data_IF_727774422850
#
_entry.id   IF_727774422850
#
_cell.length_a   1.000
_cell.length_b   1.000
_cell.length_c   1.000
_cell.angle_alpha   90.00
_cell.angle_beta   90.00
_cell.angle_gamma   90.00
#
_symmetry.space_group_name_H-M   'P 1'
#
loop_
_entity.id
_entity.type
_entity.pdbx_description
1 polymer ?
#
# COMPACT_ATOMS: atom_id res chain seq x y z
N UNK A 1 21.32 -3.23 -13.91
CA UNK A 1 20.27 -2.59 -14.54
C UNK A 1 21.27 -1.23 -15.21
N UNK A 2 20.83 -1.03 -16.82
CA UNK A 2 21.33 -0.45 -17.70
C UNK A 2 20.87 1.34 -17.02
N UNK A 3 21.58 2.33 -17.95
CA UNK A 3 21.29 3.70 -17.73
C UNK A 3 21.45 3.91 -16.38
N UNK A 4 21.04 3.58 -15.12
CA UNK A 4 20.89 3.69 -13.67
C UNK A 4 22.01 2.94 -13.52
N UNK A 5 23.11 2.02 -13.64
CA UNK A 5 24.20 1.24 -13.13
C UNK A 5 23.90 0.65 -12.12
N UNK A 6 22.41 0.49 -11.53
CA UNK A 6 22.10 -0.23 -10.53
C UNK A 6 22.58 -1.54 -10.11
N UNK A 7 23.45 -2.55 -9.49
CA UNK A 7 23.39 -3.75 -9.22
C UNK A 7 21.92 -4.24 -9.04
N UNK A 8 21.64 -4.96 -8.98
CA UNK A 8 20.69 -6.20 -8.62
C UNK A 8 20.90 -7.44 -8.15
N UNK A 9 20.03 -7.72 -7.36
CA UNK A 9 20.39 -9.70 -7.25
C UNK A 9 19.63 -10.50 -7.92
N UNK A 10 20.02 -11.29 -8.21
CA UNK A 10 19.34 -12.64 -8.88
C UNK A 10 18.77 -13.31 -7.72
N UNK A 11 17.35 -13.48 -7.89
CA UNK A 11 16.82 -14.47 -6.69
C UNK A 11 16.37 -15.43 -7.39
N UNK A 12 15.80 -16.49 -6.74
CA UNK A 12 14.81 -17.81 -7.62
C UNK A 12 13.92 -17.74 -6.74
N UNK A 13 12.61 -17.83 -7.83
CA UNK A 13 11.31 -17.81 -7.08
C UNK A 13 10.28 -18.47 -8.08
N UNK A 14 9.61 -19.00 -7.76
CA UNK A 14 8.49 -19.85 -8.13
C UNK A 14 7.31 -18.87 -9.18
N UNK A 15 7.63 -17.48 -8.43
CA UNK A 15 6.71 -16.87 -9.70
C UNK A 15 7.09 -16.71 -10.85
N UNK A 16 8.78 -16.42 -11.43
CA UNK A 16 9.08 -16.83 -12.78
C UNK A 16 9.23 -17.99 -13.07
N UNK A 17 7.68 -17.45 -14.27
CA UNK A 17 7.75 -18.69 -15.00
C UNK A 17 8.92 -18.95 -16.33
N UNK A 18 9.59 -19.83 -15.42
CA UNK A 18 10.71 -20.59 -16.92
C UNK A 18 10.63 -20.52 -18.25
N UNK A 19 9.20 -21.19 -18.87
CA UNK A 19 8.66 -20.96 -20.23
C UNK A 19 8.05 -19.78 -20.92
N UNK A 20 8.37 -18.99 -20.02
CA UNK A 20 7.90 -17.84 -20.88
C UNK A 20 9.49 -16.47 -20.90
N UNK A 21 9.23 -16.04 -22.07
CA UNK A 21 10.52 -15.54 -22.61
C UNK A 21 11.78 -16.02 -22.89
N UNK A 22 12.99 -15.34 -21.35
CA UNK A 22 14.10 -15.62 -20.69
C UNK A 22 14.02 -16.49 -19.73
N UNK A 23 12.39 -16.51 -19.25
CA UNK A 23 12.71 -17.11 -17.53
C UNK A 23 13.15 -15.80 -16.70
N UNK A 24 13.68 -14.90 -17.33
CA UNK A 24 14.17 -13.98 -16.01
C UNK A 24 13.25 -13.03 -16.41
N UNK A 25 12.54 -12.25 -14.85
CA UNK A 25 11.51 -10.89 -14.66
C UNK A 25 12.66 -10.10 -13.98
N UNK A 26 12.25 -8.95 -14.16
CA UNK A 26 12.50 -7.59 -13.31
C UNK A 26 11.25 -7.37 -12.22
N UNK A 27 11.39 -7.47 -11.26
CA UNK A 27 10.80 -6.86 -9.79
C UNK A 27 11.13 -5.67 -9.77
N UNK A 28 9.97 -4.89 -9.87
CA UNK A 28 9.76 -3.17 -9.17
C UNK A 28 8.84 -3.20 -8.22
N UNK A 29 9.09 -3.44 -6.82
CA UNK A 29 8.22 -3.18 -5.94
C UNK A 29 7.73 -2.22 -5.41
N UNK A 30 7.53 -1.23 -5.83
CA UNK A 30 7.01 0.09 -5.52
C UNK A 30 5.76 0.43 -6.94
N UNK A 31 5.74 -0.09 -8.24
CA UNK A 31 4.89 0.35 -8.98
C UNK A 31 4.42 -0.94 -9.33
N UNK A 32 4.43 -2.49 -8.89
CA UNK A 32 3.53 -3.54 -9.05
C UNK A 32 3.04 -4.12 -7.56
N UNK A 33 2.22 -4.69 -7.60
CA UNK A 33 1.36 -5.56 -6.31
C UNK A 33 2.02 -7.06 -6.52
N UNK A 34 2.53 -7.96 -7.50
CA UNK A 34 3.19 -8.54 -7.34
C UNK A 34 4.55 -8.73 -7.04
N UNK A 35 5.21 -8.25 -7.79
CA UNK A 35 6.48 -7.46 -6.88
C UNK A 35 7.03 -6.87 -5.86
N UNK A 36 5.60 -6.29 -5.23
CA UNK A 36 5.77 -5.96 -4.04
C UNK A 36 5.57 -6.97 -2.55
N UNK A 37 4.94 -7.77 -3.16
CA UNK A 37 4.97 -9.12 -2.20
C UNK A 37 6.16 -10.06 -2.38
N UNK A 38 6.91 -9.82 -3.31
CA UNK A 38 8.17 -10.21 -3.70
C UNK A 38 9.35 -9.85 -2.88
N UNK A 39 9.24 -8.26 -3.21
CA UNK A 39 10.22 -7.66 -2.61
C UNK A 39 10.08 -7.66 -1.49
N UNK A 40 8.71 -7.11 -1.00
CA UNK A 40 8.55 -7.59 1.06
C UNK A 40 9.29 -8.97 1.18
N UNK A 41 8.78 -10.37 0.88
CA UNK A 41 8.88 -11.56 0.99
C UNK A 41 10.73 -11.59 0.80
N UNK A 42 11.16 -11.03 0.62
CA UNK A 42 12.75 -11.32 0.26
C UNK A 42 13.48 -9.94 1.00
N UNK A 43 12.69 -9.16 1.52
CA UNK A 43 12.90 -7.88 2.24
C UNK A 43 14.56 -6.93 1.56
N UNK A 44 13.51 -6.73 -0.06
CA UNK A 44 14.43 -5.87 -0.93
C UNK A 44 14.80 -5.04 -0.23
N UNK A 45 16.19 -3.69 0.14
CA UNK A 45 16.42 -2.80 -0.24
C UNK A 45 17.90 -1.83 -1.00
N UNK A 46 17.52 -1.05 -0.87
CA UNK A 46 18.48 -0.37 -2.03
C UNK A 46 20.10 0.76 -1.05
N UNK A 47 21.06 0.29 -1.00
CA UNK A 47 22.01 0.68 -0.75
C UNK A 47 23.44 0.90 -1.47
N UNK A 48 23.92 2.31 -1.69
CA UNK A 48 25.04 2.20 -2.43
C UNK A 48 25.32 1.86 -3.90
N UNK A 49 23.67 2.06 -4.37
CA UNK A 49 23.56 1.92 -6.08
C UNK A 49 23.18 0.32 -6.14
N UNK A 50 22.99 -0.63 -4.95
CA UNK A 50 23.21 -1.98 -4.73
C UNK A 50 22.09 -2.36 -3.99
N UNK A 51 21.05 -3.34 -3.99
CA UNK A 51 20.22 -4.00 -4.21
C UNK A 51 20.69 -5.31 -3.21
N UNK A 52 20.27 -4.93 -1.95
CA UNK A 52 20.87 -6.42 -0.83
C UNK A 52 19.22 -7.00 -0.45
N UNK A 53 19.45 -8.07 0.15
CA UNK A 53 18.38 -9.51 0.73
C UNK A 53 17.97 -8.95 2.27
N UNK A 54 17.26 -9.19 2.68
CA UNK A 54 17.58 -8.92 4.43
C UNK A 54 16.42 -9.99 4.74
N UNK A 55 17.00 -10.32 6.17
CA UNK A 55 16.02 -10.75 7.28
C UNK A 55 14.94 -10.34 7.84
N UNK A 56 15.21 -9.08 7.69
CA UNK A 56 13.90 -8.20 8.66
C UNK A 56 13.12 -6.80 7.54
N UNK A 57 12.15 -7.44 8.00
CA UNK A 57 10.98 -7.00 7.39
C UNK A 57 11.05 -5.00 7.44
N UNK A 58 11.52 -4.45 7.98
CA UNK A 58 11.90 -3.46 8.30
C UNK A 58 13.41 -2.57 7.85
N UNK A 59 13.78 -3.36 7.09
CA UNK A 59 15.05 -3.31 5.84
C UNK A 59 14.13 -3.06 4.55
N UNK A 60 12.69 -3.51 3.84
CA UNK A 60 12.54 -3.23 2.55
C UNK A 60 12.00 -2.07 2.85
N UNK A 61 12.66 -1.46 1.51
CA UNK A 61 12.48 -0.06 1.14
C UNK A 61 12.74 -0.24 -0.37
N UNK A 62 11.54 -0.15 -0.77
CA UNK A 62 11.20 -0.29 -2.43
C UNK A 62 11.36 1.37 -2.90
N UNK A 63 11.49 1.22 -4.01
CA UNK A 63 12.51 2.52 -4.90
C UNK A 63 10.90 2.99 -5.27
N UNK A 64 10.23 3.84 -5.33
CA UNK A 64 9.46 5.31 -5.94
C UNK A 64 10.12 6.00 -6.55
N UNK A 65 9.61 5.34 -8.03
CA UNK A 65 10.33 6.79 -9.02
C UNK A 65 9.37 7.90 -9.46
N UNK A 66 8.09 7.66 -8.81
CA UNK A 66 6.70 9.02 -9.40
C UNK A 66 6.35 9.58 -7.73
N UNK A 67 5.94 10.91 -8.27
CA UNK A 67 4.93 11.48 -7.57
C UNK A 67 3.93 10.93 -7.54
N UNK A 68 2.82 12.43 -6.83
CA UNK A 68 1.32 11.92 -6.94
C UNK A 68 0.10 12.12 -8.34
N UNK A 69 1.09 12.94 -9.09
CA UNK A 69 0.33 13.41 -11.07
C UNK A 69 1.04 12.25 -11.43
N UNK A 70 1.93 11.06 -10.86
CA UNK A 70 2.39 10.06 -12.48
C UNK A 70 3.97 10.85 -12.87
N UNK A 71 4.62 11.64 -12.26
CA UNK A 71 5.29 12.73 -12.99
C UNK A 71 6.58 11.96 -11.92
N UNK A 72 7.72 11.42 -12.60
CA UNK A 72 9.19 11.31 -12.09
C UNK A 72 10.05 11.79 -11.16
N UNK A 73 10.24 11.42 -10.19
CA UNK A 73 10.73 12.35 -9.04
C UNK A 73 12.45 12.11 -9.10
N UNK A 74 13.05 12.41 -7.59
CA UNK A 74 14.54 12.97 -7.77
C UNK A 74 14.81 11.57 -7.58
N UNK A 75 14.47 10.41 -7.28
CA UNK A 75 14.76 8.63 -7.61
C UNK A 75 15.53 8.47 -9.00
N UNK A 76 15.09 8.96 -9.59
CA UNK A 76 15.64 8.77 -11.53
C UNK A 76 16.79 9.15 -11.49
N UNK A 77 17.61 9.54 -12.72
CA UNK A 77 18.65 10.57 -13.22
C UNK A 77 18.15 11.22 -13.94
N UNK A 78 18.66 12.46 -13.86
CA UNK A 78 18.55 13.87 -13.68
C UNK A 78 17.64 14.00 -15.23
N UNK A 79 17.94 13.42 -16.00
CA UNK A 79 17.71 13.24 -17.26
C UNK A 79 16.21 13.16 -17.90
N UNK A 80 15.54 11.97 -16.57
CA UNK A 80 14.17 11.82 -16.45
C UNK A 80 13.56 12.22 -15.88
N UNK A 81 14.66 13.16 -14.62
CA UNK A 81 13.61 13.77 -13.79
C UNK A 81 12.27 14.87 -13.79
N UNK A 82 11.36 14.63 -13.22
CA UNK A 82 10.22 16.10 -13.48
C UNK A 82 9.52 15.30 -14.68
N UNK A 83 9.61 14.63 -14.95
CA UNK A 83 9.14 14.23 -16.57
C UNK A 83 7.69 13.39 -16.34
N UNK A 84 6.89 13.76 -17.60
CA UNK A 84 5.55 12.41 -17.85
C UNK A 84 5.77 11.21 -17.92
N UNK A 85 5.63 10.24 -17.18
CA UNK A 85 5.79 8.68 -17.41
C UNK A 85 5.96 8.36 -18.93
N UNK A 86 5.13 8.68 -20.23
CA UNK A 86 5.10 8.41 -21.02
C UNK A 86 6.44 9.71 -22.07
N UNK A 87 6.54 10.48 -21.19
CA UNK A 87 8.04 10.96 -21.98
C UNK A 87 8.91 10.07 -21.68
N UNK A 88 9.04 9.96 -20.71
CA UNK A 88 10.48 8.71 -20.35
C UNK A 88 10.27 7.47 -20.62
N UNK A 89 9.14 7.35 -20.98
CA UNK A 89 9.02 6.06 -21.51
C UNK A 89 10.07 5.75 -23.00
N UNK A 90 9.80 7.06 -23.72
CA UNK A 90 9.90 7.20 -24.98
C UNK A 90 11.89 7.52 -24.91
N UNK A 91 11.99 8.13 -23.76
CA UNK A 91 13.27 8.80 -23.59
C UNK A 91 14.25 7.28 -23.00
N UNK A 92 13.75 6.55 -22.12
CA UNK A 92 14.00 5.09 -22.08
C UNK A 92 14.68 4.49 -23.48
N UNK A 93 13.49 4.54 -23.97
CA UNK A 93 14.24 3.35 -25.34
C UNK A 93 15.40 4.16 -26.48
N UNK A 94 14.84 5.05 -26.54
CA UNK A 94 16.04 5.96 -26.90
C UNK A 94 17.72 5.62 -26.69
N UNK A 95 17.08 6.30 -25.14
CA UNK A 95 18.80 6.02 -24.31
C UNK A 95 19.02 4.22 -24.51
N UNK A 96 18.27 3.37 -24.49
CA UNK A 96 18.54 1.94 -24.78
C UNK A 96 19.10 1.43 -26.15
N UNK A 97 18.78 2.23 -26.67
CA UNK A 97 18.80 1.95 -28.77
C UNK A 97 20.46 2.78 -28.77
N UNK A 98 20.83 3.73 -28.16
CA UNK A 98 22.20 4.30 -28.41
C UNK A 98 22.95 3.47 -27.75
N UNK A 99 23.03 2.74 -26.50
CA UNK A 99 23.62 1.76 -25.60
C UNK A 99 23.82 0.50 -26.42
N UNK A 100 23.03 0.22 -27.87
CA UNK A 100 22.83 -0.99 -27.95
C UNK A 100 22.02 -2.26 -27.46
N UNK A 101 21.52 -1.69 -26.67
CA UNK A 101 21.04 -2.65 -25.96
C UNK A 101 19.14 -2.99 -25.86
N UNK A 102 18.79 -2.39 -26.53
CA UNK A 102 17.48 -2.78 -27.13
C UNK A 102 17.42 -3.39 -28.10
N UNK A 103 16.99 -4.93 -28.01
CA UNK A 103 17.01 -6.14 -28.76
C UNK A 103 15.73 -5.77 -30.18
N UNK A 104 14.51 -5.43 -29.23
CA UNK A 104 13.20 -4.95 -30.36
C UNK A 104 11.98 -4.30 -29.17
N UNK A 105 11.17 -3.67 -30.15
CA UNK A 105 9.91 -2.71 -29.77
C UNK A 105 8.81 -3.76 -30.16
N UNK A 106 7.89 -4.17 -29.89
CA UNK A 106 6.75 -5.13 -30.07
C UNK A 106 5.67 -4.48 -29.23
N UNK A 107 4.39 -4.30 -30.14
CA UNK A 107 3.37 -4.20 -30.14
C UNK A 107 2.86 -5.30 -28.89
N UNK A 108 1.93 -5.14 -28.26
CA UNK A 108 1.62 -5.84 -27.08
C UNK A 108 0.54 -5.74 -26.36
N UNK A 109 -0.52 -6.02 -26.72
CA UNK A 109 -1.98 -6.03 -25.25
C UNK A 109 -1.41 -6.82 -24.15
N UNK A 110 -2.30 -5.41 -23.49
CA UNK A 110 -2.08 -5.85 -22.06
C UNK A 110 -3.51 -4.64 -21.86
N UNK A 111 -3.88 -5.56 -20.58
CA UNK A 111 -4.98 -5.01 -19.05
C UNK A 111 -4.16 -3.18 -18.66
N UNK A 112 -4.37 -2.32 -18.85
CA UNK A 112 -3.91 -1.02 -17.91
C UNK A 112 -5.14 -0.70 -17.11
N UNK A 113 -5.16 -0.92 -16.03
CA UNK A 113 -5.61 0.00 -14.95
C UNK A 113 -6.06 1.49 -15.13
N UNK A 114 -7.30 1.80 -15.36
CA UNK A 114 -7.94 2.79 -15.68
C UNK A 114 -8.44 3.80 -14.25
N UNK A 115 -8.46 5.29 -14.36
CA UNK A 115 -9.55 6.08 -13.32
C UNK A 115 -11.14 5.46 -13.93
N UNK A 116 -11.87 5.60 -13.20
CA UNK A 116 -13.25 5.27 -13.62
C UNK A 116 -13.86 6.52 -14.03
N UNK A 117 -13.63 7.36 -13.76
CA UNK A 117 -13.99 8.61 -13.81
C UNK A 117 -13.15 9.73 -14.80
N UNK A 118 -11.99 9.62 -14.65
CA UNK A 118 -11.39 10.22 -15.94
C UNK A 118 -10.84 9.40 -17.15
N UNK A 119 -10.75 8.07 -16.95
CA UNK A 119 -10.47 7.15 -17.82
C UNK A 119 -9.09 7.54 -18.12
N UNK A 120 -8.26 7.81 -17.34
CA UNK A 120 -7.00 8.18 -17.29
C UNK A 120 -6.03 6.99 -16.91
N UNK A 121 -4.72 6.63 -17.51
CA UNK A 121 -4.37 5.63 -16.78
C UNK A 121 -3.60 5.39 -15.62
N UNK A 122 -4.00 4.47 -15.05
CA UNK A 122 -3.21 4.56 -12.97
C UNK A 122 -2.45 3.75 -13.21
N UNK A 123 -0.65 4.49 -12.32
CA UNK A 123 0.29 3.93 -11.88
C UNK A 123 -0.15 3.89 -10.56
N UNK A 124 0.82 2.25 -10.29
CA UNK A 124 0.58 1.48 -8.58
C UNK A 124 1.39 2.76 -8.53
N UNK A 125 1.40 3.08 -7.03
CA UNK A 125 2.33 3.99 -5.87
C UNK A 125 2.33 3.45 -4.93
N UNK A 126 3.18 3.38 -3.87
CA UNK A 126 3.25 3.22 -2.53
C UNK A 126 3.29 4.91 -1.84
N UNK A 127 1.88 4.52 -0.67
CA UNK A 127 1.58 5.87 0.07
C UNK A 127 1.85 5.28 1.72
N UNK A 128 1.78 5.87 2.63
CA UNK A 128 1.35 5.76 3.68
C UNK A 128 -0.08 5.76 3.84
N UNK A 129 -0.39 4.37 4.41
CA UNK A 129 -2.17 4.66 4.62
C UNK A 129 -2.09 4.04 5.97
N UNK A 130 -3.67 4.56 6.63
CA UNK A 130 -4.25 3.65 8.07
C UNK A 130 -4.73 2.40 7.82
N UNK A 131 -4.36 1.34 8.42
CA UNK A 131 -4.99 0.05 8.34
C UNK A 131 -5.16 -0.57 9.87
N UNK A 132 -6.18 -1.28 9.74
CA UNK A 132 -6.81 -1.99 11.05
C UNK A 132 -6.34 -3.34 10.70
N UNK A 133 -5.42 -4.19 11.38
CA UNK A 133 -4.98 -5.54 11.75
C UNK A 133 -6.72 -6.16 11.85
N UNK A 134 -7.03 -7.18 10.67
CA UNK A 134 -8.23 -7.58 11.35
C UNK A 134 -7.66 -9.31 11.62
N UNK A 135 -6.85 -9.82 11.30
CA UNK A 135 -6.34 -11.23 11.89
C UNK A 135 -6.80 -11.87 13.18
N UNK A 136 -6.20 -10.39 14.26
CA UNK A 136 -6.34 -11.15 15.26
C UNK A 136 -8.29 -11.32 16.05
N UNK A 137 -8.97 -10.19 14.98
CA UNK A 137 -10.21 -9.79 15.48
C UNK A 137 -11.40 -11.48 14.56
N UNK A 138 -11.06 -11.46 13.69
CA UNK A 138 -11.50 -12.47 12.76
C UNK A 138 -10.94 -13.68 13.91
N UNK A 139 -9.63 -14.01 13.98
CA UNK A 139 -9.35 -15.07 14.79
C UNK A 139 -10.57 -15.44 16.08
N UNK A 140 -10.39 -14.54 16.90
CA UNK A 140 -11.92 -14.38 17.86
C UNK A 140 -13.17 -14.23 17.61
N UNK A 141 -13.52 -13.92 16.67
CA UNK A 141 -14.86 -14.26 15.75
C UNK A 141 -15.21 -15.74 15.18
N UNK A 142 -14.14 -16.03 14.83
CA UNK A 142 -14.26 -17.64 14.23
C UNK A 142 -14.54 -18.54 15.84
N UNK A 143 -13.44 -18.19 16.58
CA UNK A 143 -13.70 -19.18 17.67
C UNK A 143 -15.23 -19.19 18.49
N UNK A 144 -15.55 -17.91 18.41
CA UNK A 144 -17.12 -17.93 18.96
C UNK A 144 -18.26 -18.81 18.37
N UNK A 145 -17.91 -18.25 17.08
CA UNK A 145 -19.22 -19.36 15.75
C UNK A 145 -18.65 -20.87 15.64
N UNK A 146 -17.44 -21.22 15.77
CA UNK A 146 -16.88 -22.97 16.04
C UNK A 146 -17.58 -23.48 17.69
N UNK A 147 -17.58 -22.57 18.79
CA UNK A 147 -17.78 -22.76 20.18
C UNK A 147 -19.78 -22.73 19.97
N UNK A 148 -20.40 -22.24 18.96
CA UNK A 148 -21.57 -22.09 18.34
C UNK A 148 -22.57 -21.64 19.22
N UNK A 149 -22.00 -20.44 19.89
CA UNK A 149 -22.41 -19.08 20.53
C UNK A 149 -22.57 -18.27 19.17
N UNK A 150 -22.34 -17.80 18.36
CA UNK A 150 -22.85 -17.84 16.98
C UNK A 150 -23.57 -18.62 15.80
N UNK A 151 -24.59 -18.79 15.48
CA UNK A 151 -25.43 -19.67 14.67
C UNK A 151 -25.65 -18.41 13.66
N UNK A 152 -25.63 -18.89 12.26
CA UNK A 152 -26.09 -18.56 10.85
C UNK A 152 -27.57 -19.26 10.70
N UNK A 153 -28.31 -18.73 10.25
CA UNK A 153 -29.69 -19.05 9.45
C UNK A 153 -30.27 -18.24 8.09
N UNK A 154 -30.11 -19.06 7.16
CA UNK A 154 -29.84 -20.59 7.23
C UNK A 154 -27.98 -21.28 7.40
N UNK A 155 -27.92 -22.25 7.47
CA UNK A 155 -27.13 -22.89 7.97
C UNK A 155 -25.49 -23.09 6.84
N UNK A 156 -26.36 -22.77 5.50
CA UNK A 156 -25.12 -22.65 4.41
C UNK A 156 -24.35 -21.13 4.15
N UNK A 157 -24.83 -20.28 4.84
CA UNK A 157 -23.91 -18.92 5.07
C UNK A 157 -22.53 -19.11 5.88
N UNK A 158 -22.41 -20.57 6.89
CA UNK A 158 -21.72 -20.47 7.90
C UNK A 158 -20.28 -20.42 6.84
N UNK A 159 -20.03 -21.39 5.56
CA UNK A 159 -19.16 -21.59 4.60
C UNK A 159 -18.55 -20.49 3.96
N UNK A 160 -19.57 -19.60 3.65
CA UNK A 160 -19.35 -18.18 3.31
C UNK A 160 -18.60 -17.31 4.11
N UNK A 161 -19.36 -17.33 5.23
CA UNK A 161 -18.30 -16.34 6.03
C UNK A 161 -16.66 -17.04 6.69
N UNK A 162 -16.39 -18.39 6.73
CA UNK A 162 -15.15 -18.64 7.09
C UNK A 162 -14.22 -18.62 5.92
N UNK A 163 -15.24 -18.94 4.68
CA UNK A 163 -14.16 -18.62 3.64
C UNK A 163 -13.61 -16.91 3.35
N UNK A 164 -14.49 -15.79 3.59
CA UNK A 164 -13.90 -14.35 4.11
C UNK A 164 -13.32 -14.48 5.61
N UNK A 165 -12.93 -15.00 6.41
CA UNK A 165 -12.76 -14.66 7.88
C UNK A 165 -11.73 -14.85 8.16
N UNK A 166 -11.48 -16.50 7.20
CA UNK A 166 -9.91 -17.46 7.46
C UNK A 166 -8.92 -17.02 6.60
N UNK A 167 -9.52 -15.90 5.33
CA UNK A 167 -8.57 -15.13 4.55
C UNK A 167 -8.37 -13.62 4.68
N UNK A 168 -8.94 -13.45 5.56
CA UNK A 168 -9.39 -11.61 5.92
C UNK A 168 -7.72 -11.03 5.91
N UNK A 169 -7.65 -10.06 5.12
CA UNK A 169 -6.32 -9.11 4.91
C UNK A 169 -6.77 -8.24 6.07
N UNK A 170 -5.32 -7.01 6.37
CA UNK A 170 -5.80 -6.24 6.43
C UNK A 170 -6.79 -4.99 5.84
N UNK A 171 -7.44 -4.37 6.50
CA UNK A 171 -8.02 -3.54 6.25
C UNK A 171 -7.56 -1.89 5.97
N UNK A 172 -7.91 -1.15 4.78
CA UNK A 172 -6.90 0.07 4.94
C UNK A 172 -8.13 0.58 4.60
N UNK A 173 -8.23 1.85 6.38
CA UNK A 173 -9.47 2.70 6.22
C UNK A 173 -9.03 4.21 6.07
N UNK A 174 -8.12 4.07 5.51
CA UNK A 174 -7.94 5.89 4.92
C UNK A 174 -8.26 5.65 3.60
N UNK A 175 -8.78 7.10 3.17
CA UNK A 175 -9.45 7.39 1.65
C UNK A 175 -8.89 9.00 1.65
N UNK A 176 -8.15 9.16 0.27
CA UNK A 176 -8.06 10.68 -0.33
C UNK A 176 -9.26 11.31 -0.48
N UNK A 177 -10.15 11.51 0.23
CA UNK A 177 -11.58 12.34 -0.70
C UNK A 177 -12.29 13.70 0.24
N UNK A 178 -12.51 14.55 -0.50
CA UNK A 178 -12.88 15.71 0.24
C UNK A 178 -13.72 15.73 1.02
N UNK A 179 -14.81 14.77 1.47
CA UNK A 179 -15.92 14.44 2.27
C UNK A 179 -15.49 13.31 3.23
N UNK A 180 -15.94 13.48 4.35
CA UNK A 180 -15.86 12.32 5.29
C UNK A 180 -15.08 12.95 6.57
N UNK A 181 -15.31 11.76 7.57
CA UNK A 181 -14.54 11.91 9.14
C UNK A 181 -13.30 12.22 8.76
N UNK A 182 -12.49 13.05 9.07
CA UNK A 182 -10.88 13.25 9.29
C UNK A 182 -10.25 12.13 10.09
N UNK A 183 -8.86 11.40 9.81
CA UNK A 183 -8.82 10.69 10.68
C UNK A 183 -7.85 11.62 11.81
N UNK A 184 -8.10 11.23 13.49
CA UNK A 184 -7.96 11.78 14.37
C UNK A 184 -6.74 11.40 14.80
N UNK A 185 -5.69 11.86 14.04
CA UNK A 185 -4.39 11.68 14.01
C UNK A 185 -3.59 13.36 13.83
N UNK A 186 -2.49 13.25 14.45
CA UNK A 186 -1.66 14.53 14.15
C UNK A 186 0.05 14.28 13.99
N UNK A 187 0.01 15.11 13.03
CA UNK A 187 1.90 14.78 13.10
C UNK A 187 2.64 16.19 13.34
N UNK A 188 4.18 15.96 13.77
CA UNK A 188 4.87 16.79 14.23
C UNK A 188 5.88 16.91 12.94
N UNK A 189 6.85 17.79 13.00
CA UNK A 189 7.90 18.18 11.50
C UNK A 189 8.52 16.90 11.72
N UNK A 190 8.65 16.21 12.85
CA UNK A 190 9.81 15.01 12.81
C UNK A 190 9.05 13.70 12.38
N UNK A 191 7.79 13.85 12.00
CA UNK A 191 6.91 12.59 11.73
C UNK A 191 6.66 11.86 12.96
N UNK A 192 6.31 12.00 14.23
CA UNK A 192 6.15 11.88 15.16
C UNK A 192 4.45 11.35 15.21
N UNK A 193 4.25 10.55 15.78
CA UNK A 193 2.44 10.50 15.11
C UNK A 193 1.87 10.31 16.51
N UNK A 194 0.61 11.18 16.85
CA UNK A 194 -0.41 11.67 17.69
C UNK A 194 -1.52 11.01 17.35
N UNK A 195 -2.32 10.44 18.50
CA UNK A 195 -3.86 10.47 17.53
C UNK A 195 -4.56 10.78 19.57
N UNK A 196 -6.22 11.08 18.84
CA UNK A 196 -6.71 11.91 20.14
C UNK A 196 -8.17 12.59 19.44
N UNK A 197 -8.86 12.67 20.32
CA UNK A 197 -10.18 13.16 19.33
C UNK A 197 -10.33 14.71 18.79
N UNK A 198 -8.91 15.36 19.08
CA UNK A 198 -8.93 16.94 18.53
C UNK A 198 -7.61 17.03 19.00
N UNK A 199 -7.01 18.24 18.75
CA UNK A 199 -5.82 18.74 19.09
C UNK A 199 -5.09 18.96 20.29
N UNK A 200 -6.22 19.56 20.95
CA UNK A 200 -6.01 19.89 22.72
C UNK A 200 -5.61 18.62 23.51
N UNK A 201 -6.86 17.61 22.98
CA UNK A 201 -7.00 16.57 23.98
C UNK A 201 -5.45 15.84 23.75
N UNK A 202 -4.82 15.92 22.02
CA UNK A 202 -3.84 15.33 21.89
C UNK A 202 -2.16 15.97 22.55
N UNK A 203 -2.60 17.18 22.92
CA UNK A 203 -1.99 18.33 23.37
C UNK A 203 -1.25 17.57 24.63
N UNK A 204 -2.84 17.76 25.50
CA UNK A 204 -3.07 17.75 27.03
C UNK A 204 -2.38 16.26 27.41
N UNK A 205 -2.73 14.99 26.57
CA UNK A 205 -2.66 13.26 26.83
C UNK A 205 -0.82 13.35 26.63
N UNK A 206 -0.49 13.83 25.85
CA UNK A 206 1.23 13.53 25.36
C UNK A 206 1.93 14.93 25.90
N UNK A 207 1.25 15.57 26.80
CA UNK A 207 2.12 16.83 26.83
C UNK A 207 3.38 17.71 26.08
N UNK A 208 2.19 18.01 24.90
CA UNK A 208 2.74 18.98 23.44
C UNK A 208 2.91 20.08 23.97
N UNK A 209 3.77 20.29 24.64
CA UNK A 209 4.29 21.89 24.28
C UNK A 209 4.68 23.22 23.24
N UNK A 210 4.12 23.98 22.69
CA UNK A 210 4.57 24.47 21.57
C UNK A 210 5.24 23.70 20.35
N UNK A 211 4.76 22.67 19.86
CA UNK A 211 5.53 21.63 19.14
C UNK A 211 3.85 22.16 18.28
N UNK A 212 4.38 22.42 16.48
CA UNK A 212 3.03 22.36 15.34
C UNK A 212 2.68 21.13 15.15
N UNK A 213 1.62 21.38 15.15
CA UNK A 213 0.85 19.84 14.96
C UNK A 213 -0.14 19.77 13.52
N UNK A 214 0.33 19.02 12.43
CA UNK A 214 -0.63 19.26 11.63
C UNK A 214 -1.78 18.09 11.63
N UNK A 215 -3.04 18.09 11.42
CA UNK A 215 -3.85 16.63 10.90
C UNK A 215 -3.92 16.30 10.17
N UNK A 216 -3.93 15.05 10.02
CA UNK A 216 -3.93 14.10 8.99
C UNK A 216 -4.99 14.28 8.04
N UNK A 217 -4.83 14.42 6.59
CA UNK A 217 -5.43 15.08 5.28
C UNK A 217 -6.79 14.12 5.06
N UNK A 218 -6.52 12.68 5.57
CA UNK A 218 -7.09 11.30 4.86
C UNK A 218 -8.53 11.29 6.00
N UNK A 219 -9.10 10.92 5.40
CA UNK A 219 -10.81 10.64 6.00
C UNK A 219 -11.34 9.04 6.31
N UNK A 220 -11.62 8.62 7.21
CA UNK A 220 -11.83 7.29 7.62
C UNK A 220 -13.11 6.82 6.47
N UNK A 221 -12.89 5.64 6.16
CA UNK A 221 -13.77 5.03 5.28
C UNK A 221 -15.08 4.76 5.79
N UNK A 222 -15.80 5.26 4.81
CA UNK A 222 -17.17 5.11 5.32
C UNK A 222 -17.80 3.62 5.76
N UNK A 223 -17.23 2.62 5.37
CA UNK A 223 -17.51 1.54 5.93
C UNK A 223 -17.16 1.23 7.74
N UNK A 224 -15.65 1.80 7.91
CA UNK A 224 -15.55 2.24 9.05
C UNK A 224 -16.72 2.68 10.28
N UNK A 225 -17.18 3.92 9.92
CA UNK A 225 -17.76 4.04 10.56
C UNK A 225 -19.11 3.44 10.96
N UNK A 226 -19.53 3.19 9.77
CA UNK A 226 -21.07 2.21 9.68
C UNK A 226 -20.92 1.02 10.59
N UNK A 227 -19.50 0.43 10.69
CA UNK A 227 -19.13 -1.03 10.76
C UNK A 227 -19.67 -0.46 13.06
N UNK A 228 -19.34 0.69 13.04
CA UNK A 228 -20.03 1.03 14.77
C UNK A 228 -21.24 1.28 14.89
N UNK A 229 -22.29 0.90 13.86
CA UNK A 229 -23.64 1.27 14.21
C UNK A 229 -24.14 0.50 14.82
N UNK A 230 -23.70 -1.13 15.31
CA UNK A 230 -24.73 -2.20 15.76
C UNK A 230 -24.65 -2.05 17.75
N UNK A 231 -23.55 -1.16 17.78
CA UNK A 231 -23.70 -0.76 18.85
C UNK A 231 -23.26 0.29 19.30
N UNK A 232 -22.76 1.05 18.67
CA UNK A 232 -23.12 2.89 18.67
C UNK A 232 -24.30 3.38 19.17
N UNK A 233 -25.44 2.67 18.50
CA UNK A 233 -27.07 2.92 18.33
C UNK A 233 -27.18 2.54 20.00
N UNK A 234 -26.71 1.51 20.34
CA UNK A 234 -27.00 1.02 21.91
C UNK A 234 -26.47 1.95 23.11
N UNK A 235 -25.34 2.78 22.71
CA UNK A 235 -24.92 3.98 23.84
C UNK A 235 -23.90 3.84 24.05
N UNK A 236 -22.69 2.90 23.45
CA UNK A 236 -21.40 2.71 23.35
C UNK A 236 -20.65 3.83 22.86
N UNK A 237 -19.47 4.86 23.25
CA UNK A 237 -18.71 3.55 24.37
C UNK A 237 -18.97 3.52 26.08
N UNK A 238 -20.17 4.79 26.12
CA UNK A 238 -20.82 4.16 27.66
C UNK A 238 -21.47 3.19 27.72
N UNK A 239 -21.10 2.85 29.49
CA UNK A 239 -21.87 1.67 30.09
C UNK A 239 -23.18 1.54 29.97
N UNK A 240 -24.01 1.18 29.27
CA UNK A 240 -25.19 0.70 29.20
C UNK A 240 -26.00 0.08 30.03
N UNK A 241 -27.33 -0.35 30.10
CA UNK A 241 -27.55 -2.05 30.52
C UNK A 241 -28.43 -2.55 29.33
N UNK A 242 -28.24 -2.80 27.99
CA UNK A 242 -27.91 -3.16 26.77
C UNK A 242 -26.78 -4.48 26.75
#
# INVERSE_FOLDING_TARGET
IPIVGRKIKIIKDDYADPEQGTGALKITPAHDFNDYEIGKKYCLHEKDNKVYISKNINDFKPINIFNQDAWTNNNVPKLFENLDRFKVRKLVIKELTELKLLEKEEEYDVSIPRGERSNIVIEPRLSHQWYVKTAEMAEKANMEVKKGKIKFHPNNWIKTYFNWMDNIEDWCISRQIWWGHRIPAWYDDNGNIYVGENEQDVRNYYKLDAIDLMQDEDVLDTWFSSSLWPFGSLGWPEKTDD
#
